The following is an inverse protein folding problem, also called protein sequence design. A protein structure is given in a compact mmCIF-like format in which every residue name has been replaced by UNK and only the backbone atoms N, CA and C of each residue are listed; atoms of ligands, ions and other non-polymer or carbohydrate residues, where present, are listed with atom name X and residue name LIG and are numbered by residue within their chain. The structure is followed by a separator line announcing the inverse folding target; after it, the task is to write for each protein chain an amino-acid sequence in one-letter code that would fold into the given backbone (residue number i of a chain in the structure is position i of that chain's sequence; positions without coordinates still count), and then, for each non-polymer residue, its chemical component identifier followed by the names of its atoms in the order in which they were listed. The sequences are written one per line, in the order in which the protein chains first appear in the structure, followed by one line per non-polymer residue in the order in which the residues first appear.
data_IF_640611297343
#
_entry.id   IF_640611297343
#
_cell.length_a   1.000
_cell.length_b   1.000
_cell.length_c   1.000
_cell.angle_alpha   90.00
_cell.angle_beta   90.00
_cell.angle_gamma   90.00
#
_symmetry.space_group_name_H-M   'P 1'
#
loop_
_entity.id
_entity.type
_entity.pdbx_description
1 polymer ?
#
# COMPACT_ATOMS: atom_id res chain seq x y z
N UNK A 1 -32.70 22.29 28.88
CA UNK A 1 -32.11 20.80 29.86
C UNK A 1 -31.04 20.00 28.88
N UNK A 2 -30.38 19.36 29.72
CA UNK A 2 -29.55 18.41 29.25
C UNK A 2 -29.53 17.16 29.00
N UNK A 3 -29.83 17.16 27.46
CA UNK A 3 -29.93 15.16 27.06
C UNK A 3 -28.99 14.59 27.47
N UNK A 4 -29.15 13.27 27.68
CA UNK A 4 -27.85 12.27 27.49
C UNK A 4 -26.41 12.23 26.37
N UNK A 5 -25.66 12.28 26.79
CA UNK A 5 -24.40 12.35 25.93
C UNK A 5 -24.57 11.41 25.14
N UNK A 6 -24.67 10.13 24.97
CA UNK A 6 -24.59 8.79 24.16
C UNK A 6 -26.06 8.93 23.06
N UNK A 7 -27.59 8.91 23.40
CA UNK A 7 -28.29 9.02 22.90
C UNK A 7 -28.99 10.06 22.61
N UNK A 8 -28.77 11.24 23.09
CA UNK A 8 -29.63 12.55 22.94
C UNK A 8 -31.35 12.41 23.74
N UNK A 9 -31.53 11.33 24.26
CA UNK A 9 -32.61 11.41 24.50
C UNK A 9 -32.88 12.64 26.29
N UNK A 10 -33.94 13.51 26.12
CA UNK A 10 -33.65 14.38 27.48
C UNK A 10 -35.39 14.16 27.71
N UNK A 11 -35.44 13.56 28.93
CA UNK A 11 -36.91 13.47 29.62
C UNK A 11 -36.97 14.26 31.19
N UNK A 12 -37.14 15.18 31.94
CA UNK A 12 -37.56 15.57 32.98
C UNK A 12 -37.59 14.71 33.45
N UNK A 13 -37.90 13.30 33.63
CA UNK A 13 -37.91 12.57 34.02
C UNK A 13 -36.48 11.32 34.67
N UNK A 14 -36.10 11.46 33.65
CA UNK A 14 -34.38 10.83 33.88
C UNK A 14 -33.28 11.68 34.42
N UNK A 15 -32.71 11.04 35.39
CA UNK A 15 -32.06 11.57 36.04
C UNK A 15 -30.78 11.40 35.02
N UNK A 16 -29.31 12.40 34.91
CA UNK A 16 -28.22 12.05 34.51
C UNK A 16 -26.98 11.40 35.09
N UNK A 17 -26.58 10.96 34.92
CA UNK A 17 -25.30 10.27 35.94
C UNK A 17 -23.97 11.98 35.84
N UNK A 18 -23.07 11.71 36.67
CA UNK A 18 -22.03 12.48 36.73
C UNK A 18 -21.92 12.85 35.52
N UNK A 19 -21.52 11.23 34.60
CA UNK A 19 -20.59 11.27 32.91
C UNK A 19 -21.43 11.72 31.98
N UNK A 20 -22.99 12.53 32.60
CA UNK A 20 -23.76 12.92 31.35
C UNK A 20 -24.84 11.79 30.70
N UNK A 21 -24.82 10.58 30.88
CA UNK A 21 -25.48 9.54 31.13
C UNK A 21 -26.84 9.23 31.35
N UNK A 22 -27.86 8.58 30.45
CA UNK A 22 -28.64 8.22 31.25
C UNK A 22 -28.29 6.52 31.96
N UNK A 23 -29.67 6.36 32.85
CA UNK A 23 -29.13 5.04 33.66
C UNK A 23 -28.59 3.37 32.47
N UNK A 24 -29.78 3.92 31.55
CA UNK A 24 -29.87 2.41 30.29
C UNK A 24 -28.18 2.81 29.59
N UNK A 25 -27.85 4.32 29.16
CA UNK A 25 -26.78 4.05 28.09
C UNK A 25 -25.06 4.31 29.26
N UNK A 26 -25.44 4.61 30.44
CA UNK A 26 -24.70 4.28 31.34
C UNK A 26 -24.11 2.96 31.59
N UNK A 27 -24.88 1.58 31.75
CA UNK A 27 -23.97 0.61 31.95
C UNK A 27 -23.49 0.24 30.34
N UNK A 28 -23.56 0.44 29.22
CA UNK A 28 -23.54 -0.13 28.18
C UNK A 28 -22.37 0.62 27.55
N UNK A 29 -22.36 2.07 28.22
CA UNK A 29 -20.97 2.62 27.43
C UNK A 29 -19.84 2.20 28.69
N UNK A 30 -20.41 2.30 29.64
CA UNK A 30 -19.07 2.06 30.94
C UNK A 30 -18.59 0.65 30.08
N UNK A 31 -19.19 -0.85 29.54
CA UNK A 31 -18.73 -1.74 29.84
C UNK A 31 -18.03 -1.86 28.05
N UNK A 32 -18.60 -0.90 27.10
CA UNK A 32 -17.77 -0.64 26.02
C UNK A 32 -16.55 -0.14 26.26
N UNK A 33 -16.28 1.05 26.90
CA UNK A 33 -15.10 1.81 27.18
C UNK A 33 -14.06 1.20 28.06
N UNK A 34 -14.65 0.20 29.04
CA UNK A 34 -13.76 -0.76 29.57
C UNK A 34 -12.95 -1.74 28.88
N UNK A 35 -14.07 -2.61 27.91
CA UNK A 35 -13.66 -3.23 26.93
C UNK A 35 -12.19 -2.99 25.59
N UNK A 36 -12.87 -1.84 25.24
CA UNK A 36 -12.28 -0.79 24.44
C UNK A 36 -10.65 -0.62 24.97
N UNK A 37 -10.44 -0.18 26.53
CA UNK A 37 -9.17 0.17 27.01
C UNK A 37 -8.28 -0.85 27.03
N UNK A 38 -9.60 -1.85 27.93
CA UNK A 38 -7.98 -3.23 27.80
C UNK A 38 -8.01 -4.19 26.57
N UNK A 39 -8.00 -3.84 24.97
CA UNK A 39 -7.53 -4.47 23.74
C UNK A 39 -6.86 -3.38 23.23
N UNK A 40 -6.88 -2.30 23.61
CA UNK A 40 -5.99 -0.92 23.42
C UNK A 40 -4.86 -1.44 24.35
N UNK A 41 -4.73 -1.92 25.47
CA UNK A 41 -3.55 -1.73 26.80
C UNK A 41 -2.94 -3.51 25.80
N UNK A 42 -3.84 -4.49 25.57
CA UNK A 42 -2.88 -5.79 25.08
C UNK A 42 -2.54 -5.28 23.95
N UNK A 43 -3.20 -4.53 23.02
CA UNK A 43 -2.67 -4.26 21.52
C UNK A 43 -1.61 -3.18 21.77
N UNK A 44 -1.19 -2.27 22.53
CA UNK A 44 -0.27 -1.65 22.66
C UNK A 44 0.79 -2.28 23.17
N UNK A 45 1.27 -3.01 24.56
CA UNK A 45 1.85 -4.43 24.97
C UNK A 45 2.48 -5.06 23.38
N UNK A 46 1.90 -5.78 22.71
CA UNK A 46 2.04 -6.37 21.80
C UNK A 46 2.67 -5.91 20.77
N UNK A 47 2.73 -4.48 20.51
CA UNK A 47 3.13 -3.14 19.61
C UNK A 47 4.40 -3.11 20.21
N UNK A 48 4.92 -2.82 21.33
CA UNK A 48 6.19 -2.91 22.15
C UNK A 48 6.92 -3.81 21.91
N UNK A 49 6.89 -4.91 21.86
CA UNK A 49 7.22 -6.33 22.45
C UNK A 49 7.86 -7.02 21.48
N UNK A 50 6.87 -7.22 19.83
CA UNK A 50 7.07 -7.68 18.83
C UNK A 50 8.45 -6.99 17.95
N UNK A 51 8.94 -7.99 17.49
CA UNK A 51 10.45 -7.69 16.31
C UNK A 51 9.81 -7.59 15.02
N UNK A 52 8.56 -8.50 14.79
CA UNK A 52 8.49 -8.27 13.46
C UNK A 52 7.70 -6.97 13.16
N UNK A 53 8.10 -5.80 12.17
CA UNK A 53 7.32 -4.62 11.74
C UNK A 53 6.06 -4.88 11.20
N UNK A 54 5.44 -6.54 10.46
CA UNK A 54 4.13 -6.49 9.68
C UNK A 54 3.23 -6.45 11.09
N UNK A 55 3.75 -7.47 12.00
CA UNK A 55 2.71 -7.65 13.57
C UNK A 55 2.67 -6.31 13.98
N UNK A 56 3.55 -5.83 14.29
CA UNK A 56 3.77 -4.22 15.02
C UNK A 56 2.93 -3.26 14.26
N UNK A 57 2.87 -3.17 13.15
CA UNK A 57 1.79 -2.69 12.13
C UNK A 57 0.07 -2.73 12.07
N UNK A 58 0.16 -3.73 12.35
CA UNK A 58 -1.26 -4.78 12.41
C UNK A 58 -1.70 -4.46 13.88
N UNK A 59 -0.69 -4.48 15.00
CA UNK A 59 -1.34 -3.75 16.68
C UNK A 59 -1.71 -2.91 16.26
N UNK A 60 -0.49 -1.87 15.89
CA UNK A 60 -0.66 -0.10 15.61
C UNK A 60 -1.65 0.39 15.48
N UNK A 61 -2.65 -0.32 14.05
CA UNK A 61 -3.67 -0.36 13.34
C UNK A 61 -4.84 -0.52 14.34
N UNK A 62 -4.81 -1.79 14.95
CA UNK A 62 -5.63 -1.91 16.50
C UNK A 62 -6.26 -0.85 17.61
N UNK A 63 -4.78 -0.13 17.96
CA UNK A 63 -4.65 0.44 18.77
C UNK A 63 -5.55 2.02 18.55
N UNK A 64 -5.07 2.26 16.47
CA UNK A 64 -5.99 3.37 16.43
C UNK A 64 -7.36 3.18 16.06
N UNK A 65 -7.95 2.06 15.81
CA UNK A 65 -9.04 1.77 15.83
C UNK A 65 -9.66 1.69 17.00
N UNK A 66 -9.38 1.65 18.09
CA UNK A 66 -9.91 1.73 19.49
C UNK A 66 -9.93 2.73 20.20
N UNK A 67 -8.35 3.81 19.76
CA UNK A 67 -8.87 5.34 20.35
C UNK A 67 -9.65 5.91 19.32
N UNK A 68 -9.77 5.60 18.42
CA UNK A 68 -10.66 6.69 17.25
C UNK A 68 -12.16 6.28 17.84
N UNK A 69 -12.68 5.02 18.41
CA UNK A 69 -13.87 4.85 18.97
C UNK A 69 -13.80 5.35 20.51
N UNK A 70 -12.61 5.44 20.83
CA UNK A 70 -12.62 5.94 22.49
C UNK A 70 -12.73 7.66 22.43
N UNK A 71 -12.08 8.73 21.38
CA UNK A 71 -12.17 9.51 20.92
C UNK A 71 -13.58 10.15 20.44
N UNK A 72 -14.78 9.37 20.38
CA UNK A 72 -15.44 9.50 19.56
C UNK A 72 -16.37 9.56 21.45
N UNK A 73 -16.38 9.16 22.13
CA UNK A 73 -17.14 9.45 23.23
C UNK A 73 -16.39 10.72 24.07
N UNK A 74 -15.54 10.34 23.75
CA UNK A 74 -14.12 12.34 24.76
C UNK A 74 -15.54 13.44 23.92
N UNK A 75 -15.73 13.42 22.50
CA UNK A 75 -15.56 14.38 22.11
C UNK A 75 -17.44 14.61 22.52
N UNK A 76 -17.97 13.32 22.72
CA UNK A 76 -19.26 13.39 23.13
C UNK A 76 -19.19 14.58 24.43
N UNK A 77 -17.98 14.17 25.25
CA UNK A 77 -18.25 14.81 26.54
C UNK A 77 -18.04 13.61 27.92
N UNK A 78 -18.29 12.50 27.13
CA UNK A 78 -18.53 11.25 27.94
C UNK A 78 -16.96 11.06 28.54
N UNK A 79 -16.82 10.83 29.96
CA UNK A 79 -15.61 10.81 30.46
C UNK A 79 -15.15 8.87 30.17
N UNK A 80 -14.27 9.05 29.87
CA UNK A 80 -13.43 7.81 29.27
C UNK A 80 -12.31 7.45 30.27
N UNK A 81 -11.36 8.25 31.03
CA UNK A 81 -10.75 8.25 32.10
C UNK A 81 -9.10 8.17 31.33
N UNK A 82 -9.19 8.78 30.03
CA UNK A 82 -7.66 9.15 29.34
C UNK A 82 -8.14 10.32 28.41
N UNK A 83 -7.26 10.44 27.82
CA UNK A 83 -7.24 11.54 26.62
C UNK A 83 -7.09 10.96 25.17
N UNK A 84 -8.15 10.42 24.69
CA UNK A 84 -7.89 9.58 23.62
C UNK A 84 -7.56 10.43 22.09
N UNK A 85 -8.24 11.48 22.30
CA UNK A 85 -7.83 12.20 21.22
C UNK A 85 -5.82 12.52 20.95
N UNK A 86 -5.65 12.91 22.07
CA UNK A 86 -4.36 13.08 22.19
C UNK A 86 -3.29 11.78 21.96
N UNK A 87 -3.65 10.64 22.16
CA UNK A 87 -3.23 9.34 22.07
C UNK A 87 -3.38 8.87 20.86
N UNK A 88 -4.60 9.11 20.14
CA UNK A 88 -4.43 8.73 18.79
C UNK A 88 -3.67 9.58 18.04
N UNK A 89 -3.44 10.87 18.03
CA UNK A 89 -2.54 11.70 17.16
C UNK A 89 -1.28 10.97 17.00
N UNK A 90 -0.87 10.64 18.33
CA UNK A 90 0.69 10.17 18.83
C UNK A 90 0.55 8.81 18.19
N UNK A 91 -0.83 7.98 18.31
CA UNK A 91 -0.63 6.43 18.04
C UNK A 91 -0.41 6.54 16.29
N UNK A 92 -0.92 7.42 15.87
CA UNK A 92 -1.32 7.83 14.00
C UNK A 92 0.20 7.84 13.70
N UNK A 93 0.85 8.71 14.29
CA UNK A 93 1.87 9.37 13.90
C UNK A 93 3.28 7.92 13.96
N UNK A 94 3.48 7.73 15.10
CA UNK A 94 4.40 6.10 15.28
C UNK A 94 4.15 4.86 14.03
N UNK A 95 2.42 4.96 14.03
CA UNK A 95 2.41 3.73 13.18
C UNK A 95 2.64 4.73 11.75
N UNK A 96 2.34 5.80 11.04
CA UNK A 96 2.35 5.85 9.46
C UNK A 96 4.00 6.64 9.10
N UNK A 97 4.98 6.65 10.37
CA UNK A 97 6.41 6.47 10.31
C UNK A 97 7.12 5.01 10.41
N UNK A 98 6.62 3.69 11.01
CA UNK A 98 6.91 2.52 11.12
C UNK A 98 6.53 2.28 9.18
N UNK A 99 5.54 2.64 9.07
CA UNK A 99 4.90 2.30 7.84
C UNK A 99 5.66 2.84 6.54
N UNK A 100 6.46 3.93 6.72
CA UNK A 100 7.11 4.72 5.85
C UNK A 100 8.74 4.04 5.89
N UNK A 101 9.08 3.63 7.26
CA UNK A 101 10.19 3.13 7.47
C UNK A 101 10.54 1.51 7.16
N UNK A 102 9.34 0.80 6.75
CA UNK A 102 9.35 -0.49 6.44
C UNK A 102 9.15 -0.67 5.55
N UNK A 103 8.61 0.10 4.63
CA UNK A 103 8.47 0.36 2.85
C UNK A 103 9.30 1.05 2.66
N UNK A 104 9.95 1.79 3.18
CA UNK A 104 11.46 2.32 2.47
C UNK A 104 12.71 1.01 2.84
N UNK A 105 12.46 0.20 3.76
CA UNK A 105 13.51 -1.12 4.50
C UNK A 105 13.00 -2.18 2.82
N UNK A 106 11.82 -1.98 2.78
CA UNK A 106 11.60 -3.36 1.88
C UNK A 106 11.57 -3.17 0.10
N UNK A 107 12.28 -1.35 0.23
CA UNK A 107 12.40 -1.11 -0.81
C UNK A 107 14.00 -1.42 -1.29
N UNK A 108 14.87 -0.74 -0.25
CA UNK A 108 16.05 -1.14 -0.41
C UNK A 108 16.60 -2.79 -0.41
N UNK A 109 16.46 -3.51 0.16
CA UNK A 109 15.69 -5.08 0.20
C UNK A 109 15.86 -5.77 -1.37
N UNK A 110 14.69 -4.76 -2.00
CA UNK A 110 14.09 -5.63 -3.29
C UNK A 110 15.33 -4.89 -4.42
N UNK A 111 15.56 -3.85 -4.19
CA UNK A 111 16.94 -2.96 -5.17
C UNK A 111 17.97 -3.75 -5.04
N UNK A 112 18.17 -4.48 -3.82
CA UNK A 112 19.97 -5.38 -3.36
C UNK A 112 19.33 -6.43 -4.30
N UNK A 113 18.46 -7.15 -4.27
CA UNK A 113 18.04 -8.26 -4.99
C UNK A 113 17.87 -8.16 -6.31
N UNK A 114 17.31 -7.16 -6.97
CA UNK A 114 17.04 -6.57 -8.12
C UNK A 114 18.61 -6.15 -8.94
N UNK A 115 19.72 -6.19 -8.35
CA UNK A 115 20.92 -5.82 -8.76
C UNK A 115 21.55 -7.12 -8.80
N UNK A 116 21.24 -8.15 -7.54
CA UNK A 116 22.00 -9.21 -7.45
C UNK A 116 21.47 -10.35 -8.66
N UNK A 117 20.35 -10.05 -9.50
CA UNK A 117 19.71 -10.92 -9.75
C UNK A 117 20.39 -11.12 -11.56
N UNK A 118 20.90 -12.34 -12.30
CA UNK A 118 21.07 -11.49 -13.83
C UNK A 118 20.28 -11.97 -14.43
N UNK A 119 19.15 -12.68 -14.02
CA UNK A 119 17.66 -12.88 -15.47
C UNK A 119 16.53 -11.76 -15.54
N UNK A 120 16.88 -10.44 -16.39
CA UNK A 120 15.49 -10.25 -16.24
C UNK A 120 14.18 -10.33 -16.03
N UNK A 121 13.54 -11.54 -16.35
CA UNK A 121 12.40 -11.98 -16.11
C UNK A 121 12.28 -12.53 -14.72
N UNK A 122 13.13 -12.67 -13.99
CA UNK A 122 13.23 -12.59 -12.38
C UNK A 122 13.05 -11.31 -11.40
N UNK A 123 14.65 -10.37 -12.28
CA UNK A 123 14.04 -8.96 -11.93
C UNK A 123 12.98 -8.60 -12.02
N UNK A 124 12.33 -8.60 -12.89
CA UNK A 124 11.13 -7.48 -13.67
C UNK A 124 9.97 -8.20 -12.63
N UNK A 125 9.85 -9.83 -12.09
CA UNK A 125 9.13 -10.26 -11.26
C UNK A 125 9.03 -9.59 -9.72
N UNK A 126 10.87 -9.75 -9.39
CA UNK A 126 10.76 -8.89 -7.73
C UNK A 126 10.49 -7.38 -7.55
N UNK A 127 10.49 -6.51 -9.11
CA UNK A 127 9.92 -5.30 -8.94
C UNK A 127 8.44 -5.65 -8.86
N UNK A 128 7.21 -6.44 -9.60
CA UNK A 128 6.28 -6.08 -9.37
C UNK A 128 5.82 -6.65 -8.52
N UNK A 129 6.49 -7.92 -7.41
CA UNK A 129 5.78 -8.47 -6.46
C UNK A 129 6.26 -7.20 -5.13
N UNK A 130 7.37 -6.37 -5.70
CA UNK A 130 7.19 -5.33 -4.84
C UNK A 130 6.10 -3.85 -4.77
N UNK A 131 5.93 -3.91 -6.07
CA UNK A 131 4.86 -3.10 -6.64
C UNK A 131 3.41 -3.72 -5.77
N UNK A 132 3.05 -4.42 -5.66
CA UNK A 132 1.76 -5.22 -4.60
C UNK A 132 2.33 -5.12 -3.82
N UNK A 133 3.31 -5.02 -2.90
CA UNK A 133 3.40 -4.69 -1.53
C UNK A 133 3.54 -2.61 -1.14
N UNK A 134 3.27 -2.47 -1.89
CA UNK A 134 3.57 -0.75 -2.06
C UNK A 134 2.10 -0.48 -2.24
N UNK A 135 1.11 -1.21 -2.94
CA UNK A 135 -0.59 -1.10 -3.08
C UNK A 135 -0.84 -1.32 -1.77
N UNK A 136 0.09 -2.30 -0.80
CA UNK A 136 -0.90 -2.71 0.28
C UNK A 136 -0.35 -1.70 1.63
N UNK A 137 0.93 -0.82 1.42
CA UNK A 137 1.18 0.23 2.14
C UNK A 137 0.33 1.61 1.59
N UNK A 138 0.39 1.80 0.67
CA UNK A 138 -0.61 2.99 0.72
C UNK A 138 -1.92 2.70 0.40
N UNK A 139 -2.69 1.51 0.72
CA UNK A 139 -3.78 1.25 1.04
C UNK A 139 -3.86 1.07 2.20
N UNK A 140 -3.07 0.84 3.71
CA UNK A 140 -2.58 1.32 4.72
C UNK A 140 -2.47 2.59 5.29
N UNK A 141 -1.70 3.29 4.61
CA UNK A 141 -1.60 4.82 4.81
C UNK A 141 -2.72 5.98 5.35
N UNK A 142 -2.72 6.65 6.08
CA UNK A 142 -3.65 7.25 5.92
C UNK A 142 -3.75 8.40 5.17
N UNK A 143 -2.16 8.92 5.19
CA UNK A 143 -1.57 10.18 4.42
C UNK A 143 -0.51 9.22 3.18
N UNK A 144 -1.33 9.23 2.44
CA UNK A 144 -0.55 8.51 0.92
C UNK A 144 1.09 8.58 0.83
N UNK A 145 1.32 10.20 1.16
CA UNK A 145 2.96 10.59 1.41
C UNK A 145 3.20 10.21 -0.40
N UNK A 146 5.05 9.93 -0.77
CA UNK A 146 5.87 9.49 -1.21
C UNK A 146 5.08 8.37 -1.78
N UNK A 147 4.05 7.44 -1.61
CA UNK A 147 3.92 6.08 -2.07
C UNK A 147 3.40 5.90 -3.24
N UNK A 148 2.58 6.19 -4.05
CA UNK A 148 1.96 6.14 -4.88
C UNK A 148 3.26 6.57 -6.37
N UNK A 149 4.08 7.92 -6.29
CA UNK A 149 5.07 8.39 -6.96
C UNK A 149 6.34 7.02 -6.79
N UNK A 150 6.25 6.14 -5.70
CA UNK A 150 7.29 5.52 -5.56
C UNK A 150 6.59 4.15 -6.88
N UNK A 151 5.19 3.66 -6.49
CA UNK A 151 4.43 2.48 -6.70
C UNK A 151 5.14 2.66 -8.56
N UNK A 152 5.19 4.06 -9.13
CA UNK A 152 5.11 4.53 -10.62
C UNK A 152 6.34 3.93 -11.13
N UNK A 153 7.28 4.70 -10.18
CA UNK A 153 8.64 4.71 -10.68
C UNK A 153 9.11 2.91 -10.86
N UNK A 154 8.58 2.09 -9.40
CA UNK A 154 8.80 0.58 -9.35
C UNK A 154 8.21 0.03 -11.14
N UNK A 155 6.55 -0.01 -10.70
CA UNK A 155 6.04 -0.23 -11.99
C UNK A 155 7.04 0.12 -13.48
N UNK A 156 7.24 1.77 -14.26
CA UNK A 156 7.84 2.32 -14.82
C UNK A 156 9.50 0.95 -15.07
N UNK A 157 10.12 0.92 -13.61
CA UNK A 157 11.39 0.58 -13.64
C UNK A 157 11.40 -1.57 -14.04
N UNK A 158 10.04 -2.33 -14.03
CA UNK A 158 9.61 -3.31 -14.34
C UNK A 158 9.33 -3.40 -15.45
N UNK A 159 8.65 -2.99 -16.16
CA UNK A 159 8.30 -2.14 -18.02
C UNK A 159 9.68 -2.20 -18.43
N UNK A 160 10.67 -1.45 -17.78
CA UNK A 160 12.15 -1.08 -19.03
C UNK A 160 12.85 -2.72 -19.26
N UNK A 161 12.85 -3.39 -17.68
CA UNK A 161 13.47 -4.72 -17.94
C UNK A 161 13.03 -5.76 -18.41
N UNK A 162 11.62 -5.71 -18.39
CA UNK A 162 11.14 -6.41 -19.71
C UNK A 162 11.43 -5.93 -21.02
N UNK A 163 11.22 -4.76 -21.42
CA UNK A 163 10.90 -4.34 -22.83
C UNK A 163 12.95 -4.55 -23.20
N UNK A 164 13.42 -4.31 -22.47
CA UNK A 164 15.16 -4.51 -22.91
C UNK A 164 15.41 -5.43 -23.20
N UNK A 165 15.18 -7.09 -22.25
CA UNK A 165 15.05 -7.95 -22.53
C UNK A 165 14.31 -8.68 -23.44
N UNK A 166 13.27 -8.09 -24.14
CA UNK A 166 12.63 -8.96 -25.28
C UNK A 166 13.28 -8.17 -26.50
N UNK A 167 13.75 -7.18 -26.28
CA UNK A 167 14.77 -6.60 -27.28
C UNK A 167 15.66 -7.68 -27.54
N UNK A 168 16.58 -7.54 -26.59
CA UNK A 168 17.68 -8.31 -26.57
C UNK A 168 17.53 -9.72 -27.07
N UNK A 169 16.40 -10.67 -26.62
CA UNK A 169 16.10 -11.45 -27.15
C UNK A 169 15.67 -11.61 -29.02
N UNK A 170 15.39 -10.74 -29.27
CA UNK A 170 14.92 -10.42 -30.89
C UNK A 170 16.48 -9.75 -31.68
N UNK A 171 17.25 -9.39 -30.96
CA UNK A 171 18.54 -8.48 -31.51
C UNK A 171 19.43 -10.25 -31.61
N UNK A 172 19.36 -11.25 -30.52
CA UNK A 172 19.89 -12.31 -30.34
C UNK A 172 19.15 -13.32 -31.37
N UNK A 173 17.55 -13.80 -31.76
CA UNK A 173 16.98 -14.50 -32.49
C UNK A 173 17.46 -13.63 -34.29
N UNK A 174 17.56 -12.63 -34.52
CA UNK A 174 17.97 -12.29 -35.40
C UNK A 174 19.57 -12.75 -35.80
N UNK A 175 20.75 -12.47 -34.95
CA UNK A 175 21.78 -12.96 -34.94
C UNK A 175 22.02 -14.11 -35.33
N UNK A 176 20.78 -15.22 -34.96
CA UNK A 176 21.56 -16.86 -34.78
C UNK A 176 19.92 -17.37 -36.29
N UNK A 177 19.46 -16.15 -36.80
CA UNK A 177 18.89 -16.63 -37.82
C UNK A 177 17.49 -17.37 -37.71
N UNK A 178 17.07 -17.26 -36.77
CA UNK A 178 16.11 -17.94 -36.08
C UNK A 178 14.83 -16.86 -36.36
N UNK A 179 14.50 -16.81 -37.45
CA UNK A 179 12.99 -15.47 -37.94
C UNK A 179 11.60 -16.05 -36.90
N UNK A 180 11.63 -16.88 -36.93
CA UNK A 180 10.43 -17.06 -35.49
C UNK A 180 10.72 -16.93 -34.38
N UNK A 181 12.13 -17.20 -33.79
CA UNK A 181 12.17 -16.54 -32.22
C UNK A 181 12.31 -15.10 -32.10
N UNK A 182 12.75 -14.14 -33.40
CA UNK A 182 12.53 -12.90 -33.32
C UNK A 182 11.47 -12.67 -33.71
N UNK A 183 10.46 -12.80 -34.61
CA UNK A 183 9.09 -12.63 -34.17
C UNK A 183 8.24 -12.15 -32.75
N UNK A 184 8.54 -13.38 -32.82
CA UNK A 184 7.68 -13.62 -31.40
C UNK A 184 8.49 -12.51 -30.37
N UNK A 185 9.64 -12.48 -30.46
CA UNK A 185 10.47 -10.93 -29.44
C UNK A 185 10.01 -9.83 -29.64
N UNK A 186 10.27 -9.35 -31.09
CA UNK A 186 9.81 -7.99 -31.42
C UNK A 186 8.33 -8.26 -31.07
N UNK A 187 7.28 -8.71 -31.51
CA UNK A 187 6.00 -8.84 -31.39
C UNK A 187 5.51 -8.51 -29.63
N UNK A 188 6.49 -9.69 -28.39
CA UNK A 188 6.29 -8.98 -27.35
C UNK A 188 7.03 -7.63 -26.74
N UNK A 189 7.92 -6.91 -27.40
CA UNK A 189 8.32 -5.97 -27.52
C UNK A 189 7.22 -4.65 -28.08
N UNK A 190 6.67 -5.06 -28.94
CA UNK A 190 5.73 -3.93 -29.20
C UNK A 190 4.12 -3.83 -28.53
N UNK A 191 4.20 -4.86 -27.82
CA UNK A 191 2.97 -5.27 -26.79
C UNK A 191 3.66 -4.32 -26.25
N UNK A 192 4.23 -4.54 -24.94
CA UNK A 192 5.07 -3.75 -23.87
C UNK A 192 5.09 -2.11 -24.00
N UNK A 193 5.67 -2.05 -25.34
CA UNK A 193 5.32 -0.70 -25.64
C UNK A 193 4.16 -0.01 -26.52
N UNK A 194 3.24 -0.56 -25.95
CA UNK A 194 2.02 -0.50 -26.37
C UNK A 194 1.22 -0.03 -24.93
N UNK A 195 1.86 -0.96 -23.80
CA UNK A 195 1.16 -0.71 -22.39
C UNK A 195 1.19 0.81 -21.94
N UNK A 196 -0.01 0.72 -20.51
CA UNK A 196 -0.16 2.24 -20.14
C UNK A 196 1.54 2.75 -19.56
N UNK A 197 2.15 1.70 -18.74
CA UNK A 197 2.91 1.83 -18.23
C UNK A 197 4.57 2.24 -18.99
N UNK A 198 4.31 2.48 -20.77
CA UNK A 198 5.52 2.79 -21.65
C UNK A 198 4.94 4.40 -21.71
N UNK A 199 6.55 4.94 -20.86
CA UNK A 199 6.28 6.59 -20.92
C UNK A 199 8.02 6.55 -21.17
N UNK A 200 8.34 7.80 -21.63
CA UNK A 200 9.54 8.40 -22.30
C UNK A 200 9.59 8.83 -23.46
N UNK A 201 10.51 10.19 -23.90
CA UNK A 201 10.68 10.16 -25.37
C UNK A 201 11.19 9.05 -26.61
N UNK A 202 11.88 8.16 -26.06
CA UNK A 202 12.49 7.12 -27.17
C UNK A 202 11.29 5.92 -27.29
N UNK A 203 9.98 6.36 -26.73
CA UNK A 203 9.23 5.01 -26.76
C UNK A 203 8.59 5.06 -28.24
N UNK A 204 8.36 6.13 -28.89
CA UNK A 204 7.49 6.39 -30.22
C UNK A 204 8.48 6.01 -31.46
N UNK A 205 9.72 6.38 -30.89
CA UNK A 205 11.35 6.09 -31.57
C UNK A 205 11.54 4.58 -32.33
N UNK A 206 11.63 3.66 -30.85
CA UNK A 206 11.46 2.29 -30.17
C UNK A 206 10.33 1.78 -31.16
N UNK A 207 9.04 2.23 -30.71
CA UNK A 207 7.88 1.22 -31.29
C UNK A 207 7.94 1.67 -33.31
N UNK A 208 8.39 2.36 -33.60
CA UNK A 208 8.46 2.76 -35.11
C UNK A 208 9.62 1.36 -35.71
N UNK A 209 10.45 1.55 -34.90
CA UNK A 209 11.69 0.90 -35.13
C UNK A 209 11.39 -0.93 -34.96
N UNK A 210 10.46 -1.08 -33.67
CA UNK A 210 10.29 -2.57 -33.92
C UNK A 210 8.68 -2.45 -34.80
N UNK A 211 8.15 -1.90 -34.99
CA UNK A 211 7.00 -2.02 -36.45
C UNK A 211 7.84 -2.21 -37.94
N UNK A 212 8.77 -1.61 -37.98
CA UNK A 212 9.58 -1.57 -39.43
C UNK A 212 10.28 -3.03 -39.15
N UNK A 213 10.58 -3.61 -38.72
CA UNK A 213 11.63 -4.79 -38.33
C UNK A 213 10.45 -5.79 -38.30
N UNK A 214 9.10 -5.76 -37.81
CA UNK A 214 7.90 -6.73 -37.99
C UNK A 214 7.39 -6.81 -39.38
N UNK A 215 7.74 -5.42 -39.81
CA UNK A 215 7.26 -5.70 -41.29
C UNK A 215 7.90 -6.27 -42.42
N UNK A 216 9.17 -6.13 -42.20
CA UNK A 216 10.54 -6.73 -42.85
C UNK A 216 10.24 -8.30 -42.65
N UNK A 217 10.07 -8.57 -41.49
CA UNK A 217 9.83 -10.00 -41.50
C UNK A 217 8.34 -10.95 -42.08
N UNK A 218 7.87 -10.40 -41.80
CA UNK A 218 6.33 -10.53 -42.67
C UNK A 218 6.78 -11.00 -44.00
N UNK A 219 7.04 -9.93 -44.94
CA UNK A 219 7.65 -9.14 -46.40
C UNK A 219 8.43 -11.03 -46.35
N UNK A 220 9.54 -10.91 -45.95
CA UNK A 220 10.74 -12.36 -46.14
C UNK A 220 9.93 -13.75 -46.10
N UNK A 221 8.66 -13.70 -45.24
CA UNK A 221 8.02 -14.88 -45.03
C UNK A 221 7.09 -14.98 -46.37
N UNK A 222 6.49 -14.14 -47.30
CA UNK A 222 5.70 -13.95 -48.54
C UNK A 222 6.41 -14.14 -49.46
N UNK A 223 7.99 -13.82 -49.39
CA UNK A 223 8.49 -14.14 -50.58
C UNK A 223 9.19 -16.06 -50.69
#
# INVERSE_FOLDING_TARGET
MAGCRFCGCSSWLFGLTPGGLCANCEHLVSAEVEQRIRVLNESARGAETTQNASTKLDRLDLVVVQLEALAAHERRGIPIGLSAERQLREAARERDALLMQTAKRDLDDTMRAVRAEPDPERKAKLLLDFRLRLRDFAGRARVKGPLPALERKVAHAAWRVNLDAALERGVRAECAGDRDAELRAYQQSLTLLSSPDASGPTVIEQRLRVMGRLEALDAARSA
#
